data_IF_808126907116
#
_entry.id   IF_808126907116
#
_cell.length_a   1.000
_cell.length_b   1.000
_cell.length_c   1.000
_cell.angle_alpha   90.00
_cell.angle_beta   90.00
_cell.angle_gamma   90.00
#
_symmetry.space_group_name_H-M   'P 1'
#
loop_
_entity.id
_entity.type
_entity.pdbx_description
1 polymer ?
#
# COMPACT_ATOMS: atom_id res chain seq x y z
N UNK A 1 -18.29 -15.12 -4.26
CA UNK A 1 -17.60 -16.33 -3.71
C UNK A 1 -16.23 -16.05 -3.71
N UNK A 2 -15.81 -15.81 -2.68
CA UNK A 2 -13.87 -15.25 -1.53
C UNK A 2 -13.21 -16.43 -2.17
N UNK A 3 -12.24 -16.38 -1.88
CA UNK A 3 -10.95 -17.42 -1.39
C UNK A 3 -9.70 -17.30 -2.28
N UNK A 4 -8.60 -18.10 -1.75
CA UNK A 4 -7.94 -17.81 -2.24
C UNK A 4 -7.24 -18.55 -3.90
N UNK A 5 -6.63 -17.52 -4.45
CA UNK A 5 -5.82 -18.16 -6.17
C UNK A 5 -4.40 -18.17 -5.59
N UNK A 6 -3.82 -19.00 -5.63
CA UNK A 6 -2.45 -19.72 -5.50
C UNK A 6 -1.35 -20.08 -6.69
N UNK A 7 -2.29 -20.20 -7.62
CA UNK A 7 -1.30 -20.77 -9.39
C UNK A 7 -0.79 -19.39 -9.64
N UNK A 8 0.34 -19.24 -10.17
CA UNK A 8 0.78 -18.22 -10.96
C UNK A 8 -0.27 -17.96 -12.44
N UNK A 9 0.05 -16.71 -12.38
CA UNK A 9 -0.56 -15.96 -13.78
C UNK A 9 0.47 -15.33 -14.13
N UNK A 10 0.38 -15.30 -15.93
CA UNK A 10 1.60 -14.73 -16.76
C UNK A 10 0.79 -14.31 -17.88
N UNK A 11 1.28 -13.71 -18.63
CA UNK A 11 1.08 -13.31 -19.72
C UNK A 11 0.84 -11.59 -19.70
N UNK A 12 0.23 -11.04 -21.16
CA UNK A 12 0.72 -9.43 -20.85
C UNK A 12 -1.61 -9.03 -20.77
N UNK A 13 -1.85 -10.14 -20.11
CA UNK A 13 -3.28 -9.71 -19.84
C UNK A 13 -3.53 -9.19 -18.51
N UNK A 14 -4.54 -8.59 -18.54
CA UNK A 14 -4.97 -7.69 -17.24
C UNK A 14 -6.05 -8.93 -16.26
N UNK A 15 -5.65 -8.73 -14.80
CA UNK A 15 -6.28 -9.64 -13.88
C UNK A 15 -7.44 -8.32 -13.45
N UNK A 16 -8.75 -8.60 -13.10
CA UNK A 16 -9.99 -8.16 -12.72
C UNK A 16 -10.36 -8.69 -11.89
N UNK A 17 -10.78 -7.88 -10.67
CA UNK A 17 -11.31 -8.33 -9.29
C UNK A 17 -12.76 -7.40 -8.94
N UNK A 18 -13.42 -8.03 -9.60
CA UNK A 18 -14.68 -7.43 -9.27
C UNK A 18 -16.05 -8.09 -8.18
N UNK A 19 -16.69 -7.84 -7.87
CA UNK A 19 -17.82 -8.76 -6.49
C UNK A 19 -17.35 -7.75 -5.10
N UNK A 20 -18.32 -7.73 -4.06
CA UNK A 20 -18.01 -7.62 -2.96
C UNK A 20 -17.15 -8.94 -2.22
N UNK A 21 -17.14 -9.80 -2.31
CA UNK A 21 -16.29 -10.57 -1.63
C UNK A 21 -14.82 -10.38 -1.05
N UNK A 22 -14.08 -11.17 -0.87
CA UNK A 22 -12.71 -11.19 -0.52
C UNK A 22 -11.79 -12.34 -1.69
N UNK A 23 -11.19 -11.45 -2.30
CA UNK A 23 -10.01 -12.66 -3.37
C UNK A 23 -8.70 -12.21 -2.59
N UNK A 24 -8.16 -13.65 -1.98
CA UNK A 24 -6.06 -13.73 -2.02
C UNK A 24 -6.01 -13.97 -3.40
N UNK A 25 -4.78 -13.16 -3.91
CA UNK A 25 -3.68 -13.94 -4.84
C UNK A 25 -2.68 -13.89 -3.79
N UNK A 26 -2.45 -15.42 -3.97
CA UNK A 26 -0.92 -15.53 -3.32
C UNK A 26 0.27 -16.46 -3.89
N UNK A 27 -0.33 -16.42 -5.41
CA UNK A 27 1.00 -17.03 -6.40
C UNK A 27 2.01 -16.14 -6.82
N UNK A 28 3.20 -16.32 -6.87
CA UNK A 28 4.27 -15.16 -7.64
C UNK A 28 4.09 -15.06 -9.49
N UNK A 29 3.59 -13.80 -9.83
CA UNK A 29 2.65 -13.75 -10.72
C UNK A 29 3.81 -12.91 -11.81
N UNK A 30 3.69 -12.67 -12.42
CA UNK A 30 4.31 -12.35 -13.83
C UNK A 30 4.04 -11.60 -15.17
N UNK A 31 1.92 -11.50 -14.57
CA UNK A 31 1.40 -10.90 -15.47
C UNK A 31 1.79 -9.49 -15.76
N UNK A 32 2.04 -8.86 -16.90
CA UNK A 32 1.92 -7.18 -17.04
C UNK A 32 0.68 -6.16 -17.29
N UNK A 33 0.13 -6.74 -17.72
CA UNK A 33 -1.43 -5.80 -17.71
C UNK A 33 -2.00 -5.43 -17.39
N UNK A 34 -1.60 -5.34 -15.83
CA UNK A 34 -1.95 -4.65 -14.80
C UNK A 34 -3.50 -5.31 -13.86
N UNK A 35 -3.75 -4.52 -12.72
CA UNK A 35 -4.55 -5.31 -11.97
C UNK A 35 -5.60 -4.30 -11.80
N UNK A 36 -7.10 -4.04 -11.75
CA UNK A 36 -8.24 -3.58 -11.61
C UNK A 36 -8.91 -4.44 -10.79
N UNK A 37 -9.22 -3.14 -9.31
CA UNK A 37 -9.82 -3.59 -8.17
C UNK A 37 -11.50 -2.46 -8.23
N UNK A 38 -12.78 -3.42 -8.98
CA UNK A 38 -13.77 -2.53 -8.64
C UNK A 38 -14.29 -2.88 -7.61
N UNK A 39 -14.59 -3.59 -6.82
CA UNK A 39 -15.07 -4.47 -5.80
C UNK A 39 -14.70 -5.40 -4.88
N UNK A 40 -15.16 -5.30 -3.42
CA UNK A 40 -14.74 -6.05 -2.82
C UNK A 40 -13.13 -5.63 -2.13
N UNK A 41 -12.74 -6.54 -2.01
CA UNK A 41 -11.04 -6.67 -1.24
C UNK A 41 -10.56 -7.58 -1.85
N UNK A 42 -9.21 -7.20 -2.43
CA UNK A 42 -8.34 -7.96 -3.00
C UNK A 42 -7.29 -8.15 -2.19
N UNK A 43 -6.87 -9.31 -1.28
CA UNK A 43 -5.80 -9.70 -0.55
C UNK A 43 -4.39 -9.99 -1.24
N UNK A 44 -3.24 -8.97 -1.48
CA UNK A 44 -2.11 -9.63 -2.12
C UNK A 44 -1.32 -10.03 -0.82
N UNK A 45 -0.67 -11.45 -0.67
CA UNK A 45 -0.10 -12.13 0.46
C UNK A 45 1.11 -12.40 -0.40
N UNK A 46 1.67 -12.56 -0.77
CA UNK A 46 3.06 -11.98 -1.76
C UNK A 46 3.66 -11.07 -2.57
N UNK A 47 4.29 -10.60 -2.40
CA UNK A 47 4.77 -9.04 -3.15
C UNK A 47 4.73 -9.35 -4.51
N UNK A 48 4.97 -10.09 -5.19
CA UNK A 48 4.43 -10.93 -6.57
C UNK A 48 3.32 -11.24 -6.67
N UNK A 49 2.27 -10.67 -6.53
CA UNK A 49 1.22 -11.42 -6.03
C UNK A 49 0.08 -10.25 -7.39
N UNK A 50 0.61 -9.31 -7.31
CA UNK A 50 -0.12 -8.45 -8.62
C UNK A 50 1.00 -8.02 -10.06
N UNK A 51 1.86 -9.40 -10.04
CA UNK A 51 2.66 -8.94 -11.53
C UNK A 51 3.48 -7.34 -11.42
N UNK A 52 3.95 -7.25 -12.19
CA UNK A 52 4.59 -6.23 -12.48
C UNK A 52 4.07 -4.82 -13.39
N UNK A 53 2.24 -5.09 -13.32
CA UNK A 53 1.52 -4.06 -13.86
C UNK A 53 0.81 -2.87 -13.13
N UNK A 54 0.76 -1.79 -12.96
CA UNK A 54 0.12 -0.91 -12.59
C UNK A 54 -1.62 -1.35 -11.96
N UNK A 55 -1.60 -0.98 -10.90
CA UNK A 55 -3.18 -1.08 -9.95
C UNK A 55 -3.90 -0.33 -10.37
N UNK A 56 -5.16 -0.41 -10.82
CA UNK A 56 -6.33 0.85 -10.46
C UNK A 56 -6.90 0.08 -9.10
N UNK A 57 -6.93 0.68 -8.00
CA UNK A 57 -7.87 0.07 -7.34
C UNK A 57 -9.17 1.17 -6.80
N UNK A 58 -10.23 0.91 -7.00
CA UNK A 58 -11.60 1.37 -6.85
C UNK A 58 -12.58 1.12 -5.69
N UNK A 59 -11.80 -0.30 -4.23
CA UNK A 59 -12.58 -0.72 -3.45
C UNK A 59 -11.18 -0.62 -2.45
N UNK A 60 -10.94 -2.10 -2.26
CA UNK A 60 -9.74 -2.15 -1.33
C UNK A 60 -8.75 -3.39 -1.75
N UNK A 61 -7.64 -3.08 -1.40
CA UNK A 61 -6.73 -3.17 -1.87
C UNK A 61 -5.88 -3.71 -0.39
N UNK A 62 -5.37 -4.52 -0.21
CA UNK A 62 -4.53 -5.43 0.62
C UNK A 62 -3.53 -5.92 0.93
N UNK A 63 -2.44 -5.41 1.16
CA UNK A 63 -0.73 -5.96 1.35
C UNK A 63 -0.70 -6.38 2.34
N UNK A 64 -0.93 -7.83 2.27
CA UNK A 64 -0.36 -8.77 3.44
C UNK A 64 0.97 -9.76 3.25
N UNK A 65 1.67 -8.64 2.68
CA UNK A 65 3.41 -9.14 2.51
C UNK A 65 4.54 -8.32 2.91
N UNK A 66 5.38 -8.58 3.07
CA UNK A 66 6.78 -7.57 3.21
C UNK A 66 6.91 -7.88 1.66
N UNK A 67 8.44 -7.27 1.27
CA UNK A 67 9.35 -6.77 0.09
C UNK A 67 8.87 -5.86 -0.55
N UNK A 68 9.32 -5.02 -1.41
CA UNK A 68 9.77 -4.08 -2.62
C UNK A 68 8.56 -4.10 -3.26
N UNK A 69 7.11 -3.20 -3.21
CA UNK A 69 6.08 -3.27 -4.08
C UNK A 69 6.12 -1.85 -5.00
N UNK A 70 6.87 -2.04 -6.02
CA UNK A 70 6.69 -0.79 -7.08
C UNK A 70 5.56 -0.43 -8.17
N UNK A 71 4.99 -1.25 -8.05
CA UNK A 71 3.74 -0.94 -8.95
C UNK A 71 2.98 0.43 -8.89
N UNK A 72 2.36 0.97 -9.64
CA UNK A 72 2.00 2.59 -9.31
C UNK A 72 0.55 1.62 -9.01
N UNK A 73 0.07 2.48 -7.69
CA UNK A 73 -1.89 2.71 -7.66
C UNK A 73 -2.84 3.88 -7.36
N UNK A 74 -3.23 3.42 -8.59
CA UNK A 74 -4.47 4.95 -8.76
C UNK A 74 -5.93 4.10 -8.37
N UNK A 75 -6.67 5.53 -7.75
CA UNK A 75 -8.08 5.14 -8.25
C UNK A 75 -8.52 5.63 -6.75
N UNK A 76 -10.35 5.89 -6.80
CA UNK A 76 -10.66 5.85 -5.52
C UNK A 76 -10.64 5.08 -4.25
N UNK A 77 -9.97 3.71 -4.25
CA UNK A 77 -9.97 3.02 -3.23
C UNK A 77 -8.96 3.21 -1.88
N UNK A 78 -9.03 2.28 -1.26
CA UNK A 78 -8.07 2.24 -0.05
C UNK A 78 -7.14 1.24 -0.11
N UNK A 79 -5.86 1.68 0.54
CA UNK A 79 -4.62 0.65 0.82
C UNK A 79 -4.86 0.24 2.07
N UNK A 80 -4.52 -0.82 2.28
CA UNK A 80 -4.31 -1.54 3.57
C UNK A 80 -2.76 -2.41 3.63
N UNK A 81 -2.15 -2.03 4.85
CA UNK A 81 -1.20 -2.70 5.17
C UNK A 81 -1.20 -3.18 6.16
N UNK A 82 -1.68 -5.10 5.90
CA UNK A 82 -1.68 -5.44 7.38
C UNK A 82 -0.26 -6.73 7.40
N UNK A 83 0.14 -7.10 6.80
CA UNK A 83 1.22 -7.52 6.91
C UNK A 83 2.11 -7.75 8.09
N UNK A 84 2.68 -8.53 8.97
CA UNK A 84 3.54 -8.14 10.04
C UNK A 84 5.35 -7.81 9.86
N UNK A 85 5.82 -8.36 8.10
CA UNK A 85 6.95 -8.19 7.80
C UNK A 85 6.93 -6.25 7.50
N UNK A 86 8.20 -6.10 7.20
CA UNK A 86 8.16 -4.56 6.23
C UNK A 86 8.26 -4.70 4.78
N UNK A 87 7.21 -3.91 4.43
CA UNK A 87 7.02 -3.90 2.78
C UNK A 87 7.48 -2.41 2.43
N UNK A 88 7.90 -2.20 1.31
CA UNK A 88 8.60 -1.23 1.05
C UNK A 88 7.47 -0.92 -0.22
N UNK A 89 7.08 0.53 -0.28
CA UNK A 89 6.44 1.00 -1.52
C UNK A 89 7.26 2.02 -1.88
N UNK A 90 6.96 1.86 -3.23
CA UNK A 90 8.02 3.04 -3.92
C UNK A 90 6.99 3.25 -5.26
N UNK A 91 5.83 3.13 -5.39
CA UNK A 91 5.47 3.17 -6.63
C UNK A 91 4.99 4.76 -6.53
N UNK A 92 4.63 5.54 -7.76
CA UNK A 92 4.28 6.77 -7.84
C UNK A 92 3.04 6.69 -7.64
N UNK A 93 2.13 6.90 -6.72
CA UNK A 93 1.25 6.34 -6.41
C UNK A 93 -0.12 8.26 -6.10
N UNK A 94 -1.55 7.77 -7.04
CA UNK A 94 -2.23 8.68 -6.70
C UNK A 94 -3.85 7.93 -6.48
N UNK A 95 -3.82 7.00 -5.49
CA UNK A 95 -5.22 6.74 -4.81
C UNK A 95 -5.63 7.73 -3.98
N UNK A 96 -7.15 7.70 -3.27
CA UNK A 96 -7.22 8.78 -3.09
C UNK A 96 -8.07 8.41 -1.46
N UNK A 97 -8.38 7.38 -1.07
CA UNK A 97 -9.05 6.67 -0.13
C UNK A 97 -8.21 6.70 1.25
N UNK A 98 -7.02 6.62 1.31
CA UNK A 98 -5.84 6.90 1.64
C UNK A 98 -5.24 5.47 2.23
N UNK A 99 -4.43 5.30 3.67
CA UNK A 99 -3.31 4.17 3.76
C UNK A 99 -3.85 3.98 4.96
N UNK A 100 -4.39 2.69 5.33
CA UNK A 100 -4.40 1.94 6.61
C UNK A 100 -3.39 0.88 6.98
N UNK A 101 -2.59 1.27 7.93
CA UNK A 101 -1.27 0.45 8.26
C UNK A 101 -2.19 -0.34 9.65
N UNK A 102 -2.07 -1.57 9.64
CA UNK A 102 -2.64 -2.35 10.78
C UNK A 102 -2.13 -3.13 11.33
N UNK A 103 -0.68 -3.60 10.76
CA UNK A 103 0.25 -4.48 10.97
C UNK A 103 1.74 -3.97 10.32
N UNK A 104 2.86 -4.71 11.10
CA UNK A 104 4.49 -4.83 10.35
C UNK A 104 4.76 -3.33 10.10
N UNK A 105 5.54 -3.08 9.51
CA UNK A 105 6.22 -1.82 8.94
C UNK A 105 5.72 -1.52 7.31
N UNK A 106 5.57 -0.34 7.18
CA UNK A 106 4.80 0.09 5.88
C UNK A 106 6.36 1.02 5.46
N UNK A 107 7.18 1.32 5.10
CA UNK A 107 8.47 1.99 4.10
C UNK A 107 7.79 2.92 2.62
N UNK A 108 7.38 3.86 3.14
CA UNK A 108 7.58 5.36 2.17
C UNK A 108 8.65 6.21 1.35
N UNK A 109 9.26 5.51 0.37
CA UNK A 109 10.49 6.18 0.02
C UNK A 109 10.44 7.28 -1.25
N UNK A 110 9.33 8.03 -1.35
CA UNK A 110 8.92 9.18 -2.00
C UNK A 110 7.72 9.47 -1.76
N UNK A 111 7.26 11.03 -2.14
CA UNK A 111 6.68 11.50 -1.70
C UNK A 111 5.11 11.45 -1.51
N UNK A 112 4.63 10.86 -2.95
CA UNK A 112 3.94 9.94 -3.84
C UNK A 112 3.64 8.84 -3.65
N UNK A 113 4.34 7.66 -2.73
CA UNK A 113 4.21 6.40 -2.47
C UNK A 113 2.89 6.30 -1.71
N UNK A 114 2.23 7.74 -0.86
CA UNK A 114 1.23 7.23 -0.04
C UNK A 114 -0.39 7.76 -0.59
N UNK A 115 -0.42 8.14 -1.81
CA UNK A 115 -1.14 8.91 -2.65
C UNK A 115 -1.67 10.00 -2.13
N UNK A 116 -2.68 10.27 -2.09
CA UNK A 116 -3.22 12.02 -1.56
C UNK A 116 -4.04 11.57 -0.38
N UNK A 117 -4.66 10.19 -0.04
CA UNK A 117 -5.77 10.25 0.97
C UNK A 117 -4.73 10.35 1.81
N UNK A 118 -5.46 10.45 3.41
CA UNK A 118 -4.59 10.46 5.01
C UNK A 118 -4.51 9.01 5.29
N UNK A 119 -3.55 9.27 5.71
CA UNK A 119 -3.14 8.09 6.78
C UNK A 119 -3.60 7.29 8.21
N UNK A 120 -4.12 6.40 8.46
CA UNK A 120 -4.85 5.87 9.45
C UNK A 120 -3.34 4.91 10.10
N UNK A 121 -2.61 5.59 10.78
CA UNK A 121 -1.36 4.16 11.46
C UNK A 121 -1.42 3.89 12.64
N UNK A 122 -1.68 2.31 12.33
CA UNK A 122 -1.84 1.64 13.78
C UNK A 122 -0.70 0.72 14.10
N UNK A 123 0.43 0.68 13.31
CA UNK A 123 1.73 0.03 13.27
C UNK A 123 2.74 1.43 13.69
N UNK A 124 3.75 0.75 12.33
CA UNK A 124 4.59 1.54 11.85
C UNK A 124 4.58 1.73 10.50
N UNK A 125 4.73 3.24 10.68
CA UNK A 125 5.13 3.95 9.46
C UNK A 125 6.54 4.17 9.45
N UNK A 126 7.29 4.20 7.87
CA UNK A 126 8.45 4.84 7.67
C UNK A 126 8.34 5.15 6.59
N UNK A 127 9.04 6.88 6.98
CA UNK A 127 8.84 7.93 5.84
C UNK A 127 10.51 8.05 5.69
N UNK A 128 11.26 7.42 4.71
CA UNK A 128 12.61 7.39 3.99
C UNK A 128 12.31 8.38 2.92
N UNK A 129 11.89 9.65 2.90
CA UNK A 129 11.82 10.75 1.63
C UNK A 129 12.35 12.12 2.42
N UNK A 130 12.28 13.15 1.65
CA UNK A 130 12.32 14.72 2.07
C UNK A 130 11.13 15.21 1.83
N UNK A 131 11.52 16.41 1.67
CA UNK A 131 10.33 17.57 1.28
C UNK A 131 9.23 17.96 2.06
N UNK A 132 7.72 17.74 1.19
CA UNK A 132 6.72 18.40 2.46
C UNK A 132 5.25 16.77 2.03
N UNK A 133 4.94 16.85 2.75
CA UNK A 133 4.03 15.29 3.57
C UNK A 133 2.94 15.73 3.25
N UNK A 134 1.96 16.19 2.68
CA UNK A 134 0.39 16.65 3.25
C UNK A 134 -0.72 15.69 3.60
N UNK A 135 -0.32 15.12 3.68
CA UNK A 135 -1.40 13.93 3.79
C UNK A 135 -1.21 13.80 5.20
N UNK A 136 -2.66 13.89 6.20
CA UNK A 136 -2.77 13.84 7.80
C UNK A 136 -2.59 12.02 8.13
N UNK A 137 -1.76 12.21 9.34
CA UNK A 137 -1.70 11.14 9.82
C UNK A 137 -2.43 10.90 11.09
N UNK A 138 -2.94 10.03 11.49
CA UNK A 138 -3.77 9.63 13.06
C UNK A 138 -3.44 7.74 13.23
N UNK A 139 -4.07 7.80 14.36
CA UNK A 139 -3.70 6.69 15.14
C UNK A 139 -2.98 5.81 15.70
N UNK A 140 -2.64 4.79 16.11
CA UNK A 140 -1.98 4.39 17.73
C UNK A 140 -0.51 4.34 17.44
N UNK A 141 -0.10 4.27 15.93
CA UNK A 141 1.16 3.26 15.71
C UNK A 141 2.16 4.58 15.34
N UNK A 142 3.81 3.93 15.55
CA UNK A 142 4.86 4.96 15.72
C UNK A 142 5.37 5.39 14.35
N UNK A 143 5.52 6.93 13.73
CA UNK A 143 6.08 7.23 12.73
C UNK A 143 7.75 7.66 12.74
N UNK A 144 8.49 6.79 11.97
CA UNK A 144 9.86 6.45 11.40
C UNK A 144 9.98 7.61 10.78
N UNK A 145 11.07 8.59 10.94
CA UNK A 145 11.85 9.67 9.62
C UNK A 145 13.09 9.04 9.60
N UNK A 146 13.10 8.16 8.30
CA UNK A 146 14.65 7.97 8.09
C UNK A 146 15.20 8.61 6.87
N UNK A 147 16.49 8.32 6.75
CA UNK A 147 17.47 9.03 5.72
C UNK A 147 18.09 10.60 6.42
N UNK A 148 18.90 11.62 4.97
CA UNK A 148 19.48 12.11 5.68
C UNK A 148 18.72 13.28 5.12
N UNK A 149 17.46 13.68 4.46
CA UNK A 149 16.88 14.85 3.80
C UNK A 149 15.78 15.19 4.61
N UNK A 150 15.76 16.54 4.94
CA UNK A 150 14.84 17.12 5.49
C UNK A 150 13.21 16.93 5.10
N UNK A 151 12.20 16.25 6.12
CA UNK A 151 10.79 16.50 5.86
C UNK A 151 9.89 16.90 6.88
N UNK A 152 9.33 17.95 6.06
CA UNK A 152 8.06 18.88 6.93
C UNK A 152 6.85 17.79 6.38
N UNK A 153 6.34 17.51 8.08
CA UNK A 153 4.38 17.10 7.92
C UNK A 153 3.66 17.99 8.10
N UNK A 154 2.78 18.80 6.51
CA UNK A 154 2.02 19.94 7.03
C UNK A 154 0.91 19.50 6.93
N UNK A 155 0.32 18.23 6.88
CA UNK A 155 -0.69 17.41 7.52
C UNK A 155 -1.19 17.45 8.59
N UNK A 156 -2.37 17.10 9.06
CA UNK A 156 -3.08 17.25 10.45
C UNK A 156 -2.12 16.03 11.12
N UNK A 157 -1.49 16.08 12.20
CA UNK A 157 -0.64 14.98 12.42
C UNK A 157 -1.42 14.68 14.22
N UNK A 158 -2.06 13.50 14.20
CA UNK A 158 -2.84 12.93 15.12
C UNK A 158 -2.64 12.02 16.33
N UNK A 159 -1.57 11.25 15.35
CA UNK A 159 -1.08 9.76 15.94
C UNK A 159 -1.05 10.37 17.74
N UNK A 160 -1.19 9.44 18.00
CA UNK A 160 -0.59 8.59 19.60
C UNK A 160 0.62 8.29 19.83
N UNK A 161 0.94 7.53 18.72
CA UNK A 161 2.21 6.39 19.02
C UNK A 161 3.73 8.00 19.16
N UNK A 162 4.83 7.76 18.99
CA UNK A 162 5.56 8.13 18.94
C UNK A 162 6.50 8.31 17.84
N UNK A 163 7.27 9.17 17.45
CA UNK A 163 8.14 10.05 16.61
C UNK A 163 9.09 8.98 16.81
N UNK A 164 10.60 8.53 15.99
CA UNK A 164 11.30 8.60 15.87
C UNK A 164 12.24 9.30 14.50
N UNK A 165 13.46 9.79 14.91
CA UNK A 165 14.30 9.94 13.73
C UNK A 165 15.61 9.53 13.60
N UNK A 166 16.39 8.57 12.93
CA UNK A 166 17.48 8.02 12.69
C UNK A 166 17.72 7.73 11.31
#
# INVERSE_FOLDING_TARGET
TGGTFDNAISGSGQVVKSGDDTLTLSGSNTYTGGTIISGGTLVASNVEALGTGDVTNDAVLELNTGGDFDNAISGSGQVVKSGDETLTLSGTNSYTDGTLISGGTLVATNLEALGTGDVTNNATLELNTGGTFDNAISGSGQVVKSGDDALTLSGSNTYTGGTTIS
#
